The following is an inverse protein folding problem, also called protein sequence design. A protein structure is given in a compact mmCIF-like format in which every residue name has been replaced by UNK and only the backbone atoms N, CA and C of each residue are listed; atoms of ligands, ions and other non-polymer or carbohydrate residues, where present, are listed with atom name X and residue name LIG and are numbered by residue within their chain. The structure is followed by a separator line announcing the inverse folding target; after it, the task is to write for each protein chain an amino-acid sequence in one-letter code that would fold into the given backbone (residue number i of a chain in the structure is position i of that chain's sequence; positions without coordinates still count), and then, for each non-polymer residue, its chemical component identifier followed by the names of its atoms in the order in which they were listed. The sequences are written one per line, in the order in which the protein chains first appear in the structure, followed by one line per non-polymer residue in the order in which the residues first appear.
data_IF_832297773823
#
_entry.id   IF_832297773823
#
_cell.length_a   1.000
_cell.length_b   1.000
_cell.length_c   1.000
_cell.angle_alpha   90.00
_cell.angle_beta   90.00
_cell.angle_gamma   90.00
#
_symmetry.space_group_name_H-M   'P 1'
#
loop_
_entity.id
_entity.type
_entity.pdbx_description
1 polymer ?
#
# COMPACT_ATOMS: atom_id res chain seq x y z
N UNK A 1 -14.38 -13.24 19.68
CA UNK A 1 -14.15 -14.10 18.41
C UNK A 1 -13.49 -12.65 18.55
N UNK A 2 -12.04 -12.18 17.74
CA UNK A 2 -11.56 -11.43 17.65
C UNK A 2 -11.20 -11.18 15.79
N UNK A 3 -11.85 -9.90 15.48
CA UNK A 3 -11.90 -10.38 13.91
C UNK A 3 -10.60 -9.74 13.32
N UNK A 4 -10.95 -10.58 12.20
CA UNK A 4 -9.16 -10.84 11.52
C UNK A 4 -8.97 -9.13 10.72
N UNK A 5 -8.18 -8.75 10.90
CA UNK A 5 -7.18 -7.31 10.37
C UNK A 5 -5.95 -7.47 9.62
N UNK A 6 -5.59 -6.46 8.92
CA UNK A 6 -4.89 -6.53 7.88
C UNK A 6 -4.24 -4.93 8.29
N UNK A 7 -3.00 -4.85 8.43
CA UNK A 7 -2.00 -3.94 8.15
C UNK A 7 -1.32 -3.27 7.06
N UNK A 8 -1.95 -2.63 6.15
CA UNK A 8 -1.15 -2.26 5.06
C UNK A 8 0.62 -1.37 5.18
N UNK A 9 1.15 -1.72 4.50
CA UNK A 9 2.79 -1.22 4.53
C UNK A 9 2.96 0.20 3.24
N UNK A 10 4.05 0.70 3.36
CA UNK A 10 4.52 1.51 2.41
C UNK A 10 4.41 0.65 0.73
N UNK A 11 5.60 -0.26 1.19
CA UNK A 11 5.95 -1.23 0.13
C UNK A 11 4.49 -1.12 -0.93
N UNK A 12 3.79 -1.46 -0.71
CA UNK A 12 2.27 -2.11 -1.09
C UNK A 12 1.78 -1.13 -2.11
N UNK A 13 1.60 0.33 -1.32
CA UNK A 13 1.20 1.45 -1.67
C UNK A 13 1.98 2.07 -2.63
N UNK A 14 3.17 2.18 -3.04
CA UNK A 14 4.22 2.41 -3.81
C UNK A 14 4.14 1.61 -4.93
N UNK A 15 3.94 0.39 -4.59
CA UNK A 15 4.16 -0.72 -5.89
C UNK A 15 3.10 -0.60 -6.40
N UNK A 16 2.17 -0.40 -6.33
CA UNK A 16 1.01 -0.36 -6.78
C UNK A 16 0.37 1.03 -7.52
N UNK A 17 1.13 2.00 -7.23
CA UNK A 17 1.40 3.32 -8.35
C UNK A 17 2.20 3.59 -8.82
N UNK A 18 3.33 2.78 -8.92
CA UNK A 18 4.62 2.57 -9.77
C UNK A 18 4.51 1.24 -10.32
N UNK A 19 4.11 2.02 -11.94
CA UNK A 19 3.75 0.53 -13.11
C UNK A 19 5.20 -0.27 -13.40
N UNK A 20 6.34 0.91 -13.07
CA UNK A 20 8.03 0.22 -13.52
C UNK A 20 8.30 -0.50 -12.15
N UNK A 21 7.41 -1.00 -11.25
CA UNK A 21 7.92 -1.78 -9.88
C UNK A 21 7.88 -2.83 -10.17
N UNK A 22 8.60 -3.87 -9.82
CA UNK A 22 8.69 -5.33 -10.06
C UNK A 22 7.41 -5.46 -9.40
N UNK A 23 7.02 -5.29 -8.22
CA UNK A 23 6.09 -5.81 -7.84
C UNK A 23 4.35 -5.08 -8.00
N UNK A 24 4.47 -4.56 -8.80
CA UNK A 24 3.44 -3.87 -9.40
C UNK A 24 1.85 -4.45 -9.39
N UNK A 25 2.41 -5.79 -10.35
CA UNK A 25 0.90 -6.66 -10.32
C UNK A 25 0.45 -7.27 -9.20
N UNK A 26 1.71 -7.61 -8.57
CA UNK A 26 1.31 -8.27 -7.33
C UNK A 26 0.69 -7.17 -6.24
N UNK A 27 1.03 -6.15 -5.92
CA UNK A 27 0.67 -4.81 -5.29
C UNK A 27 -0.97 -4.76 -5.71
N UNK A 28 -0.81 -4.42 -7.01
CA UNK A 28 -2.31 -4.09 -7.45
C UNK A 28 -3.25 -5.17 -7.17
N UNK A 29 -3.16 -6.46 -7.57
CA UNK A 29 -3.52 -7.87 -7.32
C UNK A 29 -4.09 -7.83 -5.52
N UNK A 30 -3.07 -7.48 -4.61
CA UNK A 30 -3.42 -7.59 -3.43
C UNK A 30 -4.13 -6.13 -2.64
N UNK A 31 -4.50 -5.02 -3.21
CA UNK A 31 -4.98 -3.95 -3.42
C UNK A 31 -6.93 -4.66 -3.61
N UNK A 32 -6.85 -5.04 -4.74
CA UNK A 32 -7.91 -5.36 -5.54
C UNK A 32 -8.84 -6.16 -4.37
N UNK A 33 -7.96 -6.85 -4.20
CA UNK A 33 -8.38 -8.87 -3.12
C UNK A 33 -8.97 -7.55 -1.56
N UNK A 34 -7.81 -6.77 -1.43
CA UNK A 34 -8.02 -6.25 0.38
C UNK A 34 -9.63 -5.28 -0.01
N UNK A 35 -9.34 -4.95 -0.88
CA UNK A 35 -11.00 -3.16 -1.25
C UNK A 35 -12.13 -4.63 -1.31
N UNK A 36 -11.89 -5.74 -2.02
CA UNK A 36 -13.27 -6.93 -1.82
C UNK A 36 -13.33 -7.44 -0.62
N UNK A 37 -12.62 -7.21 0.74
CA UNK A 37 -13.10 -7.48 1.52
C UNK A 37 -12.66 -8.99 2.15
N UNK A 38 -11.17 -9.46 1.38
CA UNK A 38 -10.59 -11.02 1.88
C UNK A 38 -10.13 -10.62 2.53
N UNK A 39 -9.34 -9.77 3.43
CA UNK A 39 -8.23 -9.40 4.16
C UNK A 39 -9.23 -9.32 5.69
N UNK A 40 -10.13 -8.95 5.76
CA UNK A 40 -11.24 -8.65 7.34
C UNK A 40 -10.84 -6.37 6.97
N UNK A 41 -11.00 -6.21 8.21
CA UNK A 41 -10.32 -4.88 8.42
C UNK A 41 -9.63 -4.40 8.16
N UNK A 42 -8.95 -3.03 7.12
CA UNK A 42 -7.98 -2.42 6.72
C UNK A 42 -7.30 -1.21 7.07
N UNK A 43 -6.02 -1.33 7.96
CA UNK A 43 -5.85 -0.37 8.29
C UNK A 43 -4.09 -0.26 8.28
N UNK A 44 -4.17 1.21 8.54
CA UNK A 44 -2.87 1.72 8.69
C UNK A 44 -1.60 2.70 9.42
N UNK A 45 -0.98 3.05 9.09
CA UNK A 45 -0.81 4.27 10.50
C UNK A 45 -0.69 5.76 9.58
N UNK A 46 -0.01 6.95 9.99
CA UNK A 46 0.00 7.98 9.90
C UNK A 46 1.92 7.84 9.42
N UNK A 47 2.49 7.45 10.16
CA UNK A 47 3.85 6.80 9.83
C UNK A 47 4.27 6.58 8.43
N UNK A 48 2.69 5.29 7.75
CA UNK A 48 2.97 4.65 6.61
C UNK A 48 2.77 5.24 5.57
N UNK A 49 1.54 6.46 5.83
CA UNK A 49 1.24 7.59 5.13
C UNK A 49 2.28 8.11 4.99
N UNK A 50 3.14 8.71 5.82
CA UNK A 50 4.21 10.01 5.61
C UNK A 50 5.16 9.66 4.74
N UNK A 51 5.82 8.18 4.84
CA UNK A 51 6.68 7.34 4.30
C UNK A 51 6.21 7.72 2.35
N UNK A 52 5.34 6.78 2.34
CA UNK A 52 4.59 6.83 1.41
C UNK A 52 4.52 8.29 0.23
N UNK A 53 4.21 9.09 1.10
CA UNK A 53 4.04 10.07 0.19
C UNK A 53 5.55 10.67 -0.15
N UNK A 54 6.52 11.02 1.60
CA UNK A 54 8.02 11.15 0.98
C UNK A 54 8.42 10.20 0.10
N UNK A 55 8.31 9.13 0.26
CA UNK A 55 8.81 8.18 -0.98
C UNK A 55 8.24 8.57 -2.60
N UNK A 56 7.14 8.74 -2.71
CA UNK A 56 6.58 9.47 -3.88
C UNK A 56 7.45 10.60 -4.14
N UNK A 57 7.32 11.79 -3.63
CA UNK A 57 7.77 12.77 -4.10
C UNK A 57 9.48 12.97 -4.18
N UNK A 58 10.34 12.20 -3.85
CA UNK A 58 11.71 12.21 -3.72
C UNK A 58 11.98 11.39 -5.10
N UNK A 59 11.29 10.01 -5.33
CA UNK A 59 10.95 9.47 -6.73
C UNK A 59 10.82 10.46 -7.83
N UNK A 60 10.42 10.70 -7.68
CA UNK A 60 9.20 11.73 -8.85
C UNK A 60 10.16 12.91 -9.14
N UNK A 61 11.48 13.50 -7.78
CA UNK A 61 11.77 14.36 -8.11
C UNK A 61 11.39 15.94 -7.85
N UNK A 62 10.04 15.69 -6.71
CA UNK A 62 9.10 16.56 -6.11
C UNK A 62 9.12 17.15 -4.64
N UNK A 63 10.60 16.56 -3.96
CA UNK A 63 10.65 16.75 -2.73
C UNK A 63 11.79 18.41 -2.73
#
# INVERSE_FOLDING_TARGET
MVPMVTFIDTGVLIAARNRSDVNYERAVSLLRRALAGEYGALYTSDYVFDEAVTVALVRTGKA
#
